data_IF_903455390826
#
_entry.id   IF_903455390826
#
_cell.length_a   1.000
_cell.length_b   1.000
_cell.length_c   1.000
_cell.angle_alpha   90.00
_cell.angle_beta   90.00
_cell.angle_gamma   90.00
#
_symmetry.space_group_name_H-M   'P 1'
#
loop_
_entity.id
_entity.type
_entity.pdbx_description
1 polymer ?
#
# COMPACT_ATOMS: atom_id res chain seq x y z
N UNK A 1 -18.79 -10.50 9.27
CA UNK A 1 -17.25 -11.53 8.67
C UNK A 1 -17.38 -12.65 9.76
N UNK A 2 -17.80 -13.68 9.45
CA UNK A 2 -17.77 -15.05 10.31
C UNK A 2 -16.45 -15.66 10.32
N UNK A 3 -15.81 -16.43 11.37
CA UNK A 3 -14.71 -17.32 11.34
C UNK A 3 -13.45 -16.09 11.72
N UNK A 4 -13.43 -15.65 12.25
CA UNK A 4 -11.94 -14.29 12.70
C UNK A 4 -11.86 -14.76 13.75
N UNK A 5 -10.53 -15.06 14.61
CA UNK A 5 -9.79 -15.50 15.98
C UNK A 5 -9.62 -14.16 16.80
N UNK A 6 -9.53 -13.26 16.09
CA UNK A 6 -9.58 -11.91 16.87
C UNK A 6 -10.45 -10.65 15.99
N UNK A 7 -11.66 -10.74 16.68
CA UNK A 7 -12.68 -10.20 16.13
C UNK A 7 -12.81 -8.65 15.88
N UNK A 8 -11.53 -8.11 16.75
CA UNK A 8 -11.13 -6.54 16.65
C UNK A 8 -10.41 -6.02 15.56
N UNK A 9 -9.89 -6.52 14.55
CA UNK A 9 -9.52 -6.55 13.32
C UNK A 9 -10.22 -5.76 11.97
N UNK A 10 -11.62 -6.54 12.27
CA UNK A 10 -12.83 -5.90 11.74
C UNK A 10 -13.15 -4.72 11.83
N UNK A 11 -12.57 -3.68 11.20
CA UNK A 11 -13.08 -2.77 11.65
C UNK A 11 -13.70 -1.79 10.98
N UNK A 12 -15.08 -1.03 10.91
CA UNK A 12 -15.68 -0.32 10.05
C UNK A 12 -16.35 1.38 10.71
N UNK A 13 -15.02 1.22 10.72
CA UNK A 13 -14.91 2.97 10.85
C UNK A 13 -13.39 3.77 10.35
N UNK A 14 -13.08 4.97 10.51
CA UNK A 14 -11.66 5.43 9.55
C UNK A 14 -11.19 5.52 10.90
N UNK A 15 -9.51 5.30 10.97
CA UNK A 15 -9.01 6.71 12.31
C UNK A 15 -8.50 7.37 11.62
N UNK A 16 -8.52 8.27 12.27
CA UNK A 16 -7.56 9.09 12.57
C UNK A 16 -7.31 9.98 13.77
N UNK A 17 -6.37 10.23 13.94
CA UNK A 17 -5.37 10.62 15.16
C UNK A 17 -5.47 9.63 16.39
N UNK A 18 -5.38 7.95 15.85
CA UNK A 18 -6.04 7.07 17.07
C UNK A 18 -6.98 6.64 17.65
N UNK A 19 -8.24 7.67 16.82
CA UNK A 19 -9.37 7.35 17.01
C UNK A 19 -10.33 6.76 15.86
N UNK A 20 -10.79 5.62 15.96
CA UNK A 20 -11.76 4.79 15.68
C UNK A 20 -12.83 5.91 15.07
N UNK A 21 -13.32 6.80 13.77
CA UNK A 21 -14.60 7.51 14.09
C UNK A 21 -15.19 7.31 12.72
N UNK A 22 -16.89 7.86 13.01
CA UNK A 22 -17.43 7.66 11.27
C UNK A 22 -17.06 8.51 10.82
N UNK A 23 -18.22 8.78 9.50
CA UNK A 23 -17.81 10.18 8.70
C UNK A 23 -18.92 11.15 9.32
N UNK A 24 -18.24 12.40 9.10
CA UNK A 24 -19.00 13.61 9.77
C UNK A 24 -20.39 13.57 9.51
N UNK A 25 -20.75 12.97 7.93
CA UNK A 25 -22.39 12.71 7.40
C UNK A 25 -22.64 11.85 7.83
N UNK A 26 -22.53 10.96 8.38
CA UNK A 26 -22.86 10.01 9.11
C UNK A 26 -23.19 8.91 7.88
N UNK A 27 -22.99 8.81 6.98
CA UNK A 27 -23.22 8.61 5.49
C UNK A 27 -21.74 6.89 5.30
N UNK A 28 -22.23 6.10 4.91
CA UNK A 28 -21.41 4.83 4.92
C UNK A 28 -21.14 4.06 3.47
N UNK A 29 -20.63 3.65 2.74
CA UNK A 29 -20.62 2.60 1.93
C UNK A 29 -20.17 1.33 1.90
N UNK A 30 -21.07 0.26 1.62
CA UNK A 30 -21.09 -1.16 1.54
C UNK A 30 -20.08 -1.66 0.63
N UNK A 31 -19.62 -2.30 1.60
CA UNK A 31 -18.62 -3.28 1.08
C UNK A 31 -18.89 -4.79 0.92
N UNK A 32 -18.81 -5.15 -0.31
CA UNK A 32 -19.55 -6.45 -0.96
C UNK A 32 -18.71 -7.56 -0.83
N UNK A 33 -18.77 -8.91 -0.70
CA UNK A 33 -17.98 -9.82 -1.00
C UNK A 33 -18.13 -10.46 -2.29
N UNK A 34 -17.18 -10.34 -3.46
CA UNK A 34 -17.14 -10.67 -4.74
C UNK A 34 -18.01 -11.72 -5.38
N UNK A 35 -17.50 -12.74 -4.28
CA UNK A 35 -18.19 -14.49 -5.01
C UNK A 35 -19.11 -14.36 -4.91
N UNK A 36 -19.64 -14.00 -3.20
CA UNK A 36 -21.12 -14.11 -2.58
C UNK A 36 -22.33 -13.11 -3.71
N UNK A 37 -21.94 -11.87 -3.79
CA UNK A 37 -22.64 -10.38 -3.48
C UNK A 37 -23.25 -10.50 -2.93
N UNK A 38 -22.76 -10.79 -1.38
CA UNK A 38 -23.43 -10.22 -0.16
C UNK A 38 -22.90 -9.14 0.46
N UNK A 39 -23.12 -8.17 1.40
CA UNK A 39 -22.73 -7.26 1.53
C UNK A 39 -21.75 -7.66 3.12
N UNK A 40 -20.50 -7.71 3.19
CA UNK A 40 -19.83 -8.09 4.33
C UNK A 40 -20.12 -7.03 5.80
N UNK A 41 -20.03 -5.44 5.35
CA UNK A 41 -20.27 -4.59 6.14
C UNK A 41 -20.04 -3.46 5.61
N UNK A 42 -20.19 -2.51 6.15
CA UNK A 42 -19.73 -0.73 5.63
C UNK A 42 -18.57 -0.22 5.79
N UNK A 43 -18.03 1.04 5.48
CA UNK A 43 -16.88 1.39 5.78
C UNK A 43 -17.40 3.26 5.88
N UNK A 44 -17.28 4.38 6.34
CA UNK A 44 -17.52 5.53 6.68
C UNK A 44 -17.25 5.99 5.13
N UNK A 45 -18.49 6.78 4.51
CA UNK A 45 -17.89 7.41 3.21
C UNK A 45 -17.82 9.33 3.53
N UNK A 46 -16.26 9.08 4.52
CA UNK A 46 -15.90 10.74 4.49
C UNK A 46 -15.21 11.29 3.12
N UNK A 47 -15.10 12.58 3.29
CA UNK A 47 -14.94 13.56 2.52
C UNK A 47 -13.58 14.27 2.31
N UNK A 48 -13.65 15.58 2.24
CA UNK A 48 -12.42 16.64 2.56
C UNK A 48 -12.47 16.91 3.93
N UNK A 49 -13.59 16.80 4.94
CA UNK A 49 -13.39 17.55 6.51
C UNK A 49 -12.58 16.39 6.60
N UNK A 50 -12.57 15.07 6.83
CA UNK A 50 -12.03 14.11 7.54
C UNK A 50 -10.68 13.82 6.92
N UNK A 51 -10.35 14.09 5.52
CA UNK A 51 -9.13 14.33 4.79
C UNK A 51 -8.24 15.21 5.63
N UNK A 52 -8.55 16.33 5.96
CA UNK A 52 -8.35 17.73 6.42
C UNK A 52 -7.77 17.60 7.86
N UNK A 53 -8.92 17.08 8.49
CA UNK A 53 -8.34 16.33 10.36
C UNK A 53 -7.62 15.42 10.53
N UNK A 54 -7.48 14.28 8.96
CA UNK A 54 -6.19 13.40 9.63
C UNK A 54 -4.94 14.11 8.85
N UNK A 55 -5.26 15.14 7.57
CA UNK A 55 -4.08 15.98 7.56
C UNK A 55 -3.37 16.39 8.85
N UNK A 56 -4.14 17.12 9.39
CA UNK A 56 -3.73 17.75 10.48
C UNK A 56 -3.33 17.12 11.64
N UNK A 57 -3.46 15.74 11.94
CA UNK A 57 -3.48 14.90 13.16
C UNK A 57 -2.05 14.41 12.67
N UNK A 58 -1.92 13.95 11.11
CA UNK A 58 -0.70 13.90 10.80
C UNK A 58 0.13 14.64 11.39
N UNK A 59 0.09 16.07 10.57
CA UNK A 59 1.27 17.34 11.01
C UNK A 59 1.50 17.45 12.37
N UNK A 60 0.23 17.33 13.38
CA UNK A 60 1.20 17.25 15.05
C UNK A 60 2.03 16.16 15.49
N UNK A 61 1.51 15.02 14.57
CA UNK A 61 2.46 13.89 14.76
C UNK A 61 3.72 13.85 14.66
N UNK A 62 4.36 14.55 13.27
CA UNK A 62 5.40 15.28 12.68
C UNK A 62 6.56 15.30 13.41
N UNK A 63 6.31 16.35 14.09
CA UNK A 63 7.32 16.69 15.07
C UNK A 63 7.59 15.78 16.50
N UNK A 64 6.89 14.91 16.84
CA UNK A 64 7.61 13.92 17.83
C UNK A 64 8.19 12.95 16.99
N UNK A 65 7.20 12.30 15.86
CA UNK A 65 7.99 11.38 15.42
C UNK A 65 9.09 11.28 14.63
N UNK A 66 9.64 12.86 13.62
CA UNK A 66 10.90 12.95 13.14
C UNK A 66 11.73 12.37 14.25
N UNK A 67 11.30 13.07 15.48
CA UNK A 67 12.71 13.05 16.23
C UNK A 67 12.91 11.75 17.56
N UNK A 68 12.54 10.85 17.16
CA UNK A 68 12.42 9.33 17.47
C UNK A 68 13.74 9.30 16.90
N UNK A 69 14.43 8.41 17.09
CA UNK A 69 15.66 7.48 16.75
C UNK A 69 15.26 6.97 15.82
N UNK A 70 16.44 6.22 14.92
CA UNK A 70 16.37 4.86 13.48
C UNK A 70 15.82 3.67 14.70
N UNK A 71 16.36 3.52 16.11
CA UNK A 71 16.30 2.15 16.57
C UNK A 71 14.96 2.33 17.04
N UNK A 72 14.35 3.22 17.84
CA UNK A 72 12.70 2.93 18.42
C UNK A 72 11.65 2.49 17.12
N UNK A 73 12.10 3.96 16.16
CA UNK A 73 10.89 3.42 14.46
C UNK A 73 11.03 1.84 14.30
N UNK A 74 12.48 1.54 14.21
CA UNK A 74 12.60 0.22 13.33
C UNK A 74 12.08 -0.78 14.93
N UNK A 75 12.33 -0.83 16.09
CA UNK A 75 11.77 -1.81 17.25
C UNK A 75 10.15 -1.55 17.14
N UNK A 76 9.18 -0.39 16.88
CA UNK A 76 8.04 -0.18 16.61
C UNK A 76 7.39 -1.24 15.16
N UNK A 77 8.43 -1.22 14.16
CA UNK A 77 7.86 -1.73 12.55
C UNK A 77 8.19 -3.00 12.59
N UNK A 78 9.16 -3.49 13.60
CA UNK A 78 9.05 -5.17 13.92
C UNK A 78 8.10 -5.76 14.66
N UNK A 79 7.78 -4.43 16.15
CA UNK A 79 6.27 -5.40 16.29
C UNK A 79 5.20 -5.19 15.77
N UNK A 80 5.38 -4.35 14.44
CA UNK A 80 3.66 -4.54 13.74
C UNK A 80 4.17 -5.54 13.12
N UNK A 81 4.82 -6.05 12.22
CA UNK A 81 5.88 -7.11 11.14
C UNK A 81 4.91 -8.48 12.16
N UNK A 82 5.66 -7.96 13.60
CA UNK A 82 5.11 -9.51 14.45
C UNK A 82 3.79 -10.20 14.02
N UNK A 83 2.85 -8.82 14.79
CA UNK A 83 1.36 -9.02 14.89
C UNK A 83 1.13 -9.17 13.47
N UNK A 84 1.75 -8.60 12.45
CA UNK A 84 0.80 -9.09 10.89
C UNK A 84 1.15 -10.78 10.75
N UNK A 85 2.10 -11.37 11.35
CA UNK A 85 2.69 -12.63 11.28
C UNK A 85 1.68 -13.68 12.23
N UNK A 86 1.77 -12.85 13.37
CA UNK A 86 0.64 -13.79 14.43
C UNK A 86 -0.99 -13.55 14.18
N UNK A 87 -1.34 -12.58 13.32
CA UNK A 87 -2.61 -12.33 12.48
C UNK A 87 -3.09 -12.91 10.92
N UNK A 88 -1.40 -13.89 10.48
CA UNK A 88 -1.74 -14.14 9.64
C UNK A 88 -2.93 -14.85 8.73
N UNK A 89 -3.36 -15.51 9.51
CA UNK A 89 -5.05 -16.40 8.77
C UNK A 89 -6.25 -15.50 9.19
N UNK A 90 -6.45 -14.82 9.76
CA UNK A 90 -7.39 -13.84 10.00
C UNK A 90 -7.52 -12.40 9.10
N UNK A 91 -5.79 -11.90 9.00
CA UNK A 91 -5.85 -10.75 7.68
C UNK A 91 -6.17 -12.05 6.47
N UNK A 92 -5.54 -12.80 6.32
CA UNK A 92 -5.91 -13.61 4.73
C UNK A 92 -7.12 -14.00 4.47
N UNK A 93 -8.60 -13.90 5.45
CA UNK A 93 -9.56 -14.26 5.48
C UNK A 93 -10.11 -12.53 5.23
N UNK A 94 -10.00 -11.75 5.81
CA UNK A 94 -10.49 -10.52 5.69
C UNK A 94 -10.37 -10.27 3.96
N UNK A 95 -8.91 -10.38 3.57
CA UNK A 95 -8.12 -10.01 2.55
C UNK A 95 -9.09 -10.89 1.52
N UNK A 96 -9.30 -12.05 1.34
CA UNK A 96 -10.03 -13.04 0.52
C UNK A 96 -11.24 -12.84 0.50
N UNK A 97 -11.94 -12.16 1.44
CA UNK A 97 -13.66 -11.97 1.12
C UNK A 97 -13.90 -10.69 0.79
N UNK A 98 -12.93 -9.72 1.11
CA UNK A 98 -13.37 -8.33 0.10
C UNK A 98 -13.03 -8.32 -1.33
N UNK A 99 -11.80 -8.69 -1.63
CA UNK A 99 -11.09 -8.72 -2.94
C UNK A 99 -11.12 -10.13 -3.67
N UNK A 100 -11.72 -11.37 -3.36
CA UNK A 100 -11.89 -12.32 -4.00
C UNK A 100 -11.28 -13.41 -4.27
N UNK A 101 -9.92 -13.33 -4.18
CA UNK A 101 -8.46 -13.69 -4.58
C UNK A 101 -8.58 -15.07 -3.49
N UNK A 102 -8.35 -16.25 -3.82
CA UNK A 102 -8.13 -17.61 -2.66
C UNK A 102 -7.38 -17.49 -1.56
N UNK A 103 -7.79 -18.21 -0.72
CA UNK A 103 -6.94 -17.74 0.66
C UNK A 103 -5.62 -18.04 0.71
N UNK A 104 -4.87 -18.62 -0.11
CA UNK A 104 -3.33 -19.06 0.21
C UNK A 104 -2.78 -18.30 -0.96
N UNK A 105 -3.93 -17.42 -1.70
CA UNK A 105 -3.10 -16.04 -2.26
C UNK A 105 -2.83 -14.88 -1.41
N UNK A 106 -4.03 -15.03 -0.60
CA UNK A 106 -4.57 -14.22 -0.16
C UNK A 106 -2.87 -13.90 1.40
N UNK A 107 -2.56 -15.20 1.84
CA UNK A 107 -2.00 -15.46 2.90
C UNK A 107 -0.63 -15.34 2.29
N UNK A 108 -0.43 -15.31 0.81
CA UNK A 108 0.70 -15.23 0.30
C UNK A 108 1.18 -13.31 0.28
N UNK A 109 -0.05 -13.22 0.18
CA UNK A 109 0.26 -11.37 -0.22
C UNK A 109 0.28 -11.10 1.38
N UNK A 110 -0.50 -11.57 2.32
CA UNK A 110 0.13 -10.71 3.87
C UNK A 110 1.36 -10.97 3.95
N UNK A 111 2.08 -12.13 4.05
CA UNK A 111 3.51 -12.06 4.20
C UNK A 111 4.39 -11.35 3.37
N UNK A 112 4.01 -11.41 2.10
CA UNK A 112 4.34 -9.92 1.40
C UNK A 112 4.11 -9.09 1.55
N UNK A 113 3.13 -8.32 1.82
CA UNK A 113 3.37 -7.29 2.73
C UNK A 113 4.16 -6.77 3.92
N UNK A 114 3.99 -7.82 4.59
CA UNK A 114 4.44 -8.35 6.27
C UNK A 114 6.18 -7.92 5.87
N UNK A 115 6.76 -8.29 4.86
CA UNK A 115 8.26 -8.66 4.72
C UNK A 115 8.64 -6.79 4.13
N UNK A 116 7.52 -6.27 3.73
CA UNK A 116 7.95 -4.72 3.58
C UNK A 116 8.16 -3.91 4.58
N UNK A 117 7.48 -4.44 5.50
CA UNK A 117 7.20 -3.75 7.06
C UNK A 117 8.67 -4.13 7.50
N UNK A 118 8.97 -5.22 7.41
CA UNK A 118 10.31 -5.84 8.26
C UNK A 118 11.07 -5.67 6.96
N UNK A 119 11.48 -5.35 6.24
CA UNK A 119 12.49 -5.12 5.43
C UNK A 119 12.62 -3.24 5.68
N UNK A 120 11.78 -2.17 5.69
CA UNK A 120 11.93 -1.12 6.46
C UNK A 120 12.32 -0.40 7.62
N UNK A 121 11.78 -1.41 8.57
CA UNK A 121 12.71 -1.96 9.87
C UNK A 121 13.71 -1.58 9.59
N UNK A 122 14.12 -2.95 9.01
CA UNK A 122 15.79 -3.01 9.00
C UNK A 122 16.24 -1.55 8.09
N UNK A 123 15.80 -1.13 7.20
CA UNK A 123 16.20 0.04 6.48
C UNK A 123 16.74 1.33 7.36
N UNK A 124 15.72 1.34 8.59
CA UNK A 124 15.33 2.66 9.27
C UNK A 124 16.92 3.20 9.82
N UNK A 125 17.67 1.61 9.91
CA UNK A 125 18.88 2.11 10.64
C UNK A 125 19.86 2.55 9.66
N UNK A 126 19.36 2.40 8.14
CA UNK A 126 20.69 2.98 6.98
C UNK A 126 20.59 3.92 6.87
N UNK A 127 19.81 4.89 6.74
CA UNK A 127 19.58 6.36 7.01
C UNK A 127 21.02 7.00 6.11
N UNK A 128 22.02 6.88 5.83
CA UNK A 128 23.33 7.23 5.76
C UNK A 128 23.57 8.29 4.53
N UNK A 129 23.76 9.33 5.71
CA UNK A 129 24.60 10.25 4.92
C UNK A 129 25.91 10.02 3.88
N UNK A 130 26.41 11.33 3.55
CA UNK A 130 28.01 11.49 3.18
C UNK A 130 28.73 12.50 3.35
N UNK A 131 29.79 12.39 3.43
CA UNK A 131 30.97 13.35 3.11
C UNK A 131 31.36 13.70 1.90
N UNK A 132 31.89 15.03 1.47
CA UNK A 132 32.19 14.79 -0.17
C UNK A 132 33.04 15.77 0.32
N UNK A 133 34.34 15.66 -0.49
CA UNK A 133 35.78 16.12 -0.50
C UNK A 133 35.45 18.12 -1.55
N UNK A 134 35.71 18.85 -0.72
CA UNK A 134 35.78 20.29 -1.11
C UNK A 134 36.42 20.70 -1.99
N UNK A 135 36.25 20.76 -3.31
CA UNK A 135 37.08 21.66 -4.38
C UNK A 135 37.37 22.99 -3.60
N UNK A 136 37.49 24.06 -3.07
CA UNK A 136 37.51 24.89 -1.98
C UNK A 136 38.34 24.79 -0.86
N UNK A 137 39.26 25.39 -0.47
CA UNK A 137 40.48 24.98 0.58
C UNK A 137 39.34 25.63 2.04
N UNK A 138 39.46 25.30 3.14
CA UNK A 138 38.97 25.26 3.99
C UNK A 138 37.38 24.95 4.56
N UNK A 139 36.73 24.41 3.51
CA UNK A 139 35.39 24.00 3.21
C UNK A 139 35.34 22.24 3.24
N UNK A 140 34.10 22.06 4.04
CA UNK A 140 33.29 20.90 4.15
C UNK A 140 32.05 20.38 3.50
N UNK A 141 31.80 19.58 2.80
CA UNK A 141 30.72 19.44 2.51
C UNK A 141 30.13 17.71 3.15
N UNK A 142 29.18 18.21 3.26
CA UNK A 142 28.31 17.11 4.61
C UNK A 142 26.60 16.82 3.80
N UNK A 143 26.08 15.91 3.63
CA UNK A 143 25.25 15.05 2.72
C UNK A 143 24.22 14.31 4.15
N UNK A 144 23.04 15.37 4.53
CA UNK A 144 21.92 14.28 5.31
C UNK A 144 21.01 13.85 4.33
N UNK A 145 19.91 12.98 5.19
CA UNK A 145 19.04 12.57 4.39
C UNK A 145 17.90 12.74 5.79
N UNK A 146 16.76 13.37 5.01
CA UNK A 146 15.44 13.59 6.21
C UNK A 146 14.28 13.52 6.09
N UNK A 147 13.13 13.14 6.56
CA UNK A 147 11.85 12.52 6.51
C UNK A 147 11.51 13.75 4.96
N UNK A 148 10.63 13.79 4.06
CA UNK A 148 10.14 14.35 3.71
C UNK A 148 8.90 15.73 4.10
N UNK A 149 8.18 14.29 5.20
CA UNK A 149 6.99 15.16 6.45
C UNK A 149 5.99 14.80 5.82
N UNK A 150 4.81 14.92 5.78
CA UNK A 150 3.18 14.41 5.94
C UNK A 150 3.04 13.37 4.27
N UNK A 151 3.03 12.31 3.99
CA UNK A 151 2.83 11.52 3.21
C UNK A 151 1.14 11.46 2.66
N UNK A 152 0.60 11.79 1.51
CA UNK A 152 -0.57 11.12 1.18
C UNK A 152 -0.20 9.65 0.31
N UNK A 153 -1.21 8.94 1.18
CA UNK A 153 -1.13 7.35 0.50
C UNK A 153 -2.22 6.71 0.03
N UNK A 154 -2.35 6.82 -1.46
CA UNK A 154 -3.69 6.14 -2.40
C UNK A 154 -3.39 5.03 -2.60
N UNK A 155 -4.06 3.91 -2.22
CA UNK A 155 -3.51 2.34 -3.20
C UNK A 155 -4.99 1.67 -3.32
N UNK A 156 -5.17 0.62 -4.64
CA UNK A 156 -5.47 -0.19 -5.19
C UNK A 156 -6.43 -1.08 -4.41
N UNK A 157 -7.08 -1.73 -4.86
CA UNK A 157 -8.14 -3.04 -4.43
C UNK A 157 -7.35 -4.16 -5.01
N UNK A 158 -6.62 -4.73 -5.51
CA UNK A 158 -6.07 -5.61 -6.31
C UNK A 158 -4.98 -6.29 -5.01
N UNK A 159 -3.96 -5.41 -4.02
CA UNK A 159 -3.46 -6.49 -3.40
C UNK A 159 -3.44 -5.07 -2.20
N UNK A 160 -4.98 -5.46 -1.38
CA UNK A 160 -5.40 -4.45 -0.43
C UNK A 160 -4.26 -4.26 0.88
N UNK A 161 -4.21 -5.60 0.94
CA UNK A 161 -2.33 -5.53 1.79
C UNK A 161 -1.23 -4.57 1.56
N UNK A 162 -0.66 -5.50 0.31
CA UNK A 162 0.77 -5.05 -0.24
C UNK A 162 1.10 -3.85 -0.52
N UNK A 163 0.24 -3.20 -1.08
CA UNK A 163 0.06 -1.86 -1.41
C UNK A 163 0.87 -0.65 -0.57
N UNK A 164 0.00 -1.13 0.29
CA UNK A 164 -0.35 -0.07 1.98
C UNK A 164 1.38 -0.52 2.28
N UNK A 165 1.46 -1.45 2.82
CA UNK A 165 2.79 -1.43 3.37
C UNK A 165 4.05 -1.42 2.90
N UNK A 166 3.99 -1.34 1.50
CA UNK A 166 5.06 -0.60 0.43
C UNK A 166 5.02 0.63 0.21
N UNK A 167 4.06 1.14 0.81
CA UNK A 167 4.34 2.66 1.16
C UNK A 167 4.41 2.85 2.28
N UNK A 168 3.33 2.42 3.26
CA UNK A 168 3.21 3.08 4.73
C UNK A 168 4.61 2.93 5.76
N UNK A 169 5.20 1.22 5.68
CA UNK A 169 6.55 1.11 6.16
C UNK A 169 8.06 1.91 5.86
N UNK A 170 8.40 2.04 4.44
CA UNK A 170 9.40 3.61 3.95
C UNK A 170 8.95 4.68 4.62
N UNK A 171 7.98 5.27 4.55
CA UNK A 171 7.32 6.29 5.43
C UNK A 171 7.99 6.79 6.64
N UNK A 172 6.84 5.47 7.31
CA UNK A 172 7.33 5.50 8.66
C UNK A 172 9.10 5.57 9.17
N UNK A 173 9.70 4.15 8.62
CA UNK A 173 11.31 4.10 8.59
C UNK A 173 11.38 5.59 8.23
N UNK A 174 11.27 6.21 7.83
CA UNK A 174 11.96 7.47 7.37
C UNK A 174 11.32 8.72 8.00
N UNK A 175 10.68 8.29 8.99
CA UNK A 175 10.36 9.39 10.25
C UNK A 175 9.27 10.44 9.53
N UNK A 176 8.18 9.86 8.47
CA UNK A 176 7.74 10.37 8.33
C UNK A 176 6.06 10.34 8.55
N UNK A 177 5.03 11.00 8.54
CA UNK A 177 3.69 10.38 8.80
C UNK A 177 2.61 10.30 7.47
N UNK A 178 1.87 9.56 8.09
CA UNK A 178 1.17 8.80 6.62
C UNK A 178 -0.55 9.60 6.64
N UNK A 179 -1.46 9.90 5.51
CA UNK A 179 -2.52 9.88 5.71
C UNK A 179 -3.12 8.71 4.65
N UNK A 180 -3.60 7.50 4.38
CA UNK A 180 -3.94 6.43 4.04
C UNK A 180 -5.26 6.53 3.56
N UNK A 181 -5.77 6.79 1.88
CA UNK A 181 -6.52 6.33 1.43
C UNK A 181 -7.04 4.59 0.21
N UNK A 182 -7.30 3.89 1.18
CA UNK A 182 -7.57 2.83 0.27
C UNK A 182 -8.24 2.75 -0.68
N UNK A 183 -8.55 1.79 -1.37
CA UNK A 183 -9.75 1.29 -2.87
C UNK A 183 -10.89 0.84 -1.74
N UNK A 184 -11.73 1.71 -2.30
CA UNK A 184 -13.50 1.72 -1.53
C UNK A 184 -14.08 0.20 -1.29
N UNK A 185 -13.49 -0.46 -2.53
CA UNK A 185 -13.95 -2.15 -2.93
C UNK A 185 -12.95 -3.61 -1.47
N UNK A 186 -11.74 -2.44 -0.75
CA UNK A 186 -11.43 -3.52 -0.51
C UNK A 186 -10.47 -2.31 1.11
N UNK A 187 -11.82 -2.02 1.61
CA UNK A 187 -10.57 -1.24 2.94
C UNK A 187 -10.42 -1.76 4.27
N UNK A 188 -10.87 -3.20 4.95
CA UNK A 188 -11.26 -3.69 5.69
C UNK A 188 -9.46 -4.25 5.81
N UNK A 189 -8.61 -4.47 4.51
CA UNK A 189 -7.27 -5.01 4.79
C UNK A 189 -6.46 -3.93 5.35
N UNK A 190 -6.62 -2.71 4.89
CA UNK A 190 -6.04 -1.53 5.66
C UNK A 190 -6.29 -1.20 7.10
N UNK A 191 -7.62 -1.36 7.17
CA UNK A 191 -7.96 -1.07 8.48
C UNK A 191 -7.81 -1.78 9.78
N UNK A 192 -7.65 -3.27 9.22
CA UNK A 192 -6.90 -4.15 9.83
C UNK A 192 -5.48 -4.15 10.19
N UNK A 193 -4.47 -3.84 9.27
CA UNK A 193 -3.09 -3.21 9.51
C UNK A 193 -3.40 -2.15 10.19
N UNK A 194 -4.56 -0.59 10.48
CA UNK A 194 -4.14 -0.71 11.28
C UNK A 194 -4.46 -0.18 12.47
N UNK A 195 -5.31 -1.49 13.08
CA UNK A 195 -5.65 -2.21 14.19
C UNK A 195 -4.23 -2.47 14.70
N UNK A 196 -3.48 -3.42 14.04
CA UNK A 196 -2.35 -3.93 14.32
C UNK A 196 -1.06 -2.60 14.22
N UNK A 197 -1.27 -1.49 13.82
CA UNK A 197 -0.15 -0.21 14.19
C UNK A 197 -0.13 -0.21 14.95
N UNK A 198 -1.87 0.11 15.68
CA UNK A 198 -1.65 0.85 17.18
C UNK A 198 -1.21 -0.28 17.72
N UNK A 199 -1.82 -1.61 17.80
CA UNK A 199 -1.40 -2.70 18.73
C UNK A 199 0.21 -2.97 18.77
N UNK A 200 1.32 -2.31 18.03
CA UNK A 200 2.13 -2.16 17.42
C UNK A 200 3.07 -0.61 18.09
N UNK A 201 2.17 0.15 18.73
CA UNK A 201 2.74 1.34 19.67
C UNK A 201 3.02 2.37 18.87
N UNK A 202 2.39 2.02 17.47
CA UNK A 202 2.78 3.57 16.58
C UNK A 202 1.99 4.51 16.74
N UNK A 203 2.35 5.59 17.38
CA UNK A 203 1.74 6.66 17.92
C UNK A 203 0.43 7.48 17.05
N UNK A 204 -0.52 7.52 17.68
CA UNK A 204 -1.83 8.47 17.10
C UNK A 204 -0.92 9.46 16.42
N UNK A 205 -1.82 9.50 15.08
CA UNK A 205 -1.74 10.53 14.27
C UNK A 205 -0.73 10.09 13.29
N UNK A 206 0.53 9.17 13.48
CA UNK A 206 1.97 8.40 12.46
C UNK A 206 0.71 7.95 11.83
N UNK A 207 0.34 7.38 11.46
CA UNK A 207 -0.56 6.88 10.60
C UNK A 207 -2.33 7.21 10.28
N UNK A 208 -2.75 7.09 9.68
CA UNK A 208 -4.34 7.60 9.70
C UNK A 208 -4.93 6.94 8.38
N UNK A 209 -6.18 6.32 8.21
CA UNK A 209 -6.41 5.64 7.45
C UNK A 209 -8.24 6.56 7.02
N UNK A 210 -8.25 6.90 6.30
CA UNK A 210 -9.77 8.12 5.46
C UNK A 210 -10.24 7.31 4.33
N UNK A 211 -11.52 6.79 4.94
CA UNK A 211 -12.23 5.65 3.31
C UNK A 211 -13.49 6.27 3.25
N UNK A 212 -13.62 6.40 1.65
CA UNK A 212 -14.82 6.81 1.20
C UNK A 212 -14.25 7.31 -0.04
N UNK A 213 -15.30 7.85 -1.13
CA UNK A 213 -14.82 7.66 -2.85
C UNK A 213 -13.93 8.96 -2.98
N UNK A 214 -12.65 8.48 -3.45
CA UNK A 214 -11.84 9.22 -4.08
C UNK A 214 -11.82 10.36 -4.40
N UNK A 215 -13.00 11.26 -4.94
CA UNK A 215 -13.02 12.27 -5.24
C UNK A 215 -12.91 13.52 -4.03
N UNK A 216 -13.39 14.06 -3.01
CA UNK A 216 -13.20 15.29 -1.83
C UNK A 216 -11.53 14.43 -1.38
N UNK A 217 -11.48 13.63 -1.46
CA UNK A 217 -10.31 12.82 -0.50
C UNK A 217 -9.22 12.90 -1.71
N UNK A 218 -8.95 12.84 -2.36
CA UNK A 218 -8.06 13.05 -3.47
C UNK A 218 -7.30 14.57 -3.60
N UNK A 219 -8.76 15.40 -3.68
CA UNK A 219 -9.15 17.03 -4.07
C UNK A 219 -8.18 17.37 -2.68
N UNK A 220 -8.26 17.25 -1.87
CA UNK A 220 -7.87 17.42 -0.38
C UNK A 220 -6.39 17.18 -0.13
N UNK A 221 -6.16 15.72 -0.25
CA UNK A 221 -4.26 16.02 -0.44
C UNK A 221 -4.05 16.28 -1.29
N UNK A 222 -4.30 16.62 -2.60
CA UNK A 222 -3.71 17.74 -3.37
C UNK A 222 -3.48 18.83 -3.30
N UNK A 223 -4.20 19.43 -2.46
CA UNK A 223 -4.58 20.89 -2.58
C UNK A 223 -4.16 21.04 -1.50
N UNK A 224 -3.87 20.74 -0.43
CA UNK A 224 -3.39 20.75 1.14
C UNK A 224 -1.99 20.71 0.96
N UNK A 225 -1.22 21.87 1.74
CA UNK A 225 0.01 22.52 1.40
C UNK A 225 1.06 21.52 2.44
N UNK A 226 0.27 20.97 3.83
CA UNK A 226 0.96 20.81 4.74
C UNK A 226 1.43 18.38 4.01
N UNK A 227 0.74 18.38 2.83
CA UNK A 227 1.20 17.22 2.00
C UNK A 227 2.24 17.64 1.55
N UNK A 228 3.32 16.72 1.98
CA UNK A 228 4.83 17.30 0.91
C UNK A 228 5.32 16.11 -0.20
N UNK A 229 4.32 14.53 -0.06
CA UNK A 229 4.82 13.86 -1.12
C UNK A 229 3.18 12.91 -1.04
N UNK A 230 3.07 12.69 -2.81
CA UNK A 230 1.81 11.79 -2.50
C UNK A 230 2.45 10.17 -3.26
N UNK A 231 1.87 9.38 -2.96
CA UNK A 231 2.82 8.02 -3.41
C UNK A 231 1.23 7.21 -3.87
N UNK A 232 1.03 6.89 -4.72
CA UNK A 232 -0.02 6.22 -5.71
C UNK A 232 0.08 5.44 -6.50
N UNK A 233 -0.71 4.30 -6.50
CA UNK A 233 -0.65 2.85 -7.09
C UNK A 233 -1.79 3.18 -7.76
N UNK A 234 -1.98 2.87 -9.36
CA UNK A 234 -3.48 2.85 -9.20
C UNK A 234 -3.67 3.23 -11.31
N UNK A 235 -4.48 3.45 -11.96
CA UNK A 235 -4.34 3.70 -13.49
C UNK A 235 -3.89 5.07 -13.65
N UNK A 236 -3.12 4.79 -15.12
CA UNK A 236 -2.40 6.03 -15.08
C UNK A 236 -3.09 6.88 -14.77
N UNK A 237 -4.39 7.46 -16.18
CA UNK A 237 -5.35 8.32 -15.75
C UNK A 237 -5.71 9.02 -14.61
N UNK A 238 -5.76 8.55 -13.66
CA UNK A 238 -5.73 8.68 -12.66
C UNK A 238 -3.83 9.55 -12.12
N UNK A 239 -2.91 8.58 -12.18
CA UNK A 239 -2.02 9.12 -11.96
C UNK A 239 -1.37 10.82 -12.55
N UNK A 240 -2.08 10.42 -13.68
CA UNK A 240 -1.94 11.90 -14.11
C UNK A 240 -2.61 12.87 -13.93
N UNK A 241 -3.79 13.00 -13.34
CA UNK A 241 -4.40 13.93 -12.73
C UNK A 241 -3.73 13.90 -11.09
N UNK A 242 -3.35 13.24 -10.58
CA UNK A 242 -2.65 13.71 -9.16
C UNK A 242 -1.42 14.13 -9.26
N UNK A 243 -0.59 13.90 -10.85
CA UNK A 243 0.43 14.92 -11.34
C UNK A 243 0.16 16.29 -11.31
N UNK A 244 -1.23 16.36 -12.36
CA UNK A 244 -1.32 17.38 -12.12
C UNK A 244 -2.16 18.58 -10.84
N UNK A 245 -2.87 18.06 -10.64
CA UNK A 245 -2.78 18.63 -8.31
C UNK A 245 -1.88 18.84 -7.39
N UNK A 246 -1.03 17.83 -8.00
CA UNK A 246 0.69 17.97 -7.23
C UNK A 246 1.70 19.45 -8.07
N UNK A 247 1.23 19.64 -9.14
CA UNK A 247 2.05 20.99 -10.00
C UNK A 247 2.40 21.91 -8.56
N UNK A 248 1.21 22.95 -8.27
CA UNK A 248 1.32 24.09 -7.60
C UNK A 248 1.53 23.88 -6.42
N UNK A 249 2.13 23.26 -5.70
CA UNK A 249 2.63 22.81 -4.39
C UNK A 249 4.34 21.89 -4.44
N UNK A 250 4.33 21.78 -5.42
CA UNK A 250 5.69 20.77 -6.26
C UNK A 250 6.26 20.03 -5.26
N UNK A 251 4.74 18.88 -5.33
CA UNK A 251 4.85 17.81 -4.30
C UNK A 251 5.67 16.82 -4.85
N UNK A 252 6.21 15.99 -3.86
CA UNK A 252 7.50 14.75 -4.58
C UNK A 252 6.12 13.87 -4.58
N UNK A 253 6.67 12.61 -5.77
CA UNK A 253 5.49 11.68 -6.55
C UNK A 253 6.43 10.33 -6.23
N UNK A 254 5.15 9.55 -6.34
CA UNK A 254 5.74 8.20 -6.43
C UNK A 254 4.62 7.54 -7.22
N UNK A 255 4.48 7.04 -8.32
CA UNK A 255 3.58 6.85 -9.45
C UNK A 255 3.81 5.21 -9.60
N UNK A 256 2.84 4.14 -9.08
CA UNK A 256 3.36 2.82 -9.87
C UNK A 256 1.53 2.58 -10.76
N UNK A 257 1.79 2.41 -12.01
CA UNK A 257 0.76 3.10 -12.84
C UNK A 257 0.66 1.67 -13.53
N UNK A 258 -0.30 2.02 -14.60
CA UNK A 258 -0.60 0.60 -16.02
C UNK A 258 0.85 0.15 -16.42
N UNK A 259 0.61 -1.26 -16.82
CA UNK A 259 1.27 -1.88 -17.54
C UNK A 259 0.81 -2.66 -18.69
N UNK A 260 1.83 -3.02 -19.68
CA UNK A 260 1.72 -4.00 -21.11
C UNK A 260 2.21 -4.74 -20.97
N UNK A 261 2.70 -5.86 -19.98
CA UNK A 261 3.69 -6.80 -20.21
C UNK A 261 3.82 -7.93 -20.93
N UNK A 262 4.88 -7.91 -22.06
CA UNK A 262 5.21 -8.89 -22.95
C UNK A 262 6.04 -9.93 -21.91
N UNK A 263 5.77 -10.90 -22.29
CA UNK A 263 6.39 -12.59 -22.06
C UNK A 263 6.62 -13.18 -23.08
N UNK A 264 7.89 -13.27 -22.95
CA UNK A 264 8.40 -13.97 -24.46
C UNK A 264 9.50 -14.78 -24.35
N UNK A 265 8.87 -15.83 -25.45
CA UNK A 265 9.02 -17.56 -25.72
C UNK A 265 10.15 -17.50 -26.80
N UNK A 266 10.97 -17.88 -26.39
CA UNK A 266 11.70 -18.60 -27.69
C UNK A 266 12.10 -19.64 -28.20
N UNK A 267 12.73 -19.72 -29.75
CA UNK A 267 12.69 -21.46 -29.74
C UNK A 267 13.74 -22.32 -29.15
N UNK A 268 14.76 -21.16 -28.15
CA UNK A 268 15.77 -22.15 -27.08
C UNK A 268 15.12 -21.97 -25.50
N UNK A 269 13.56 -21.70 -25.67
CA UNK A 269 13.48 -21.61 -24.31
C UNK A 269 12.99 -22.93 -23.73
N UNK A 270 13.16 -23.40 -22.20
CA UNK A 270 12.88 -24.80 -21.68
C UNK A 270 11.56 -24.27 -21.44
N UNK A 271 10.68 -24.86 -22.38
CA UNK A 271 9.32 -24.71 -22.82
C UNK A 271 8.24 -24.94 -21.17
N UNK A 272 8.62 -26.15 -20.27
CA UNK A 272 8.17 -26.50 -19.55
C UNK A 272 7.62 -25.56 -18.28
N UNK A 273 9.46 -24.86 -17.90
CA UNK A 273 9.63 -24.24 -17.54
C UNK A 273 8.97 -22.73 -17.98
N UNK A 274 8.45 -22.28 -19.20
CA UNK A 274 7.92 -21.20 -19.44
C UNK A 274 6.21 -21.13 -19.69
N UNK A 275 5.88 -22.54 -19.35
CA UNK A 275 4.24 -22.38 -19.22
C UNK A 275 4.39 -22.52 -17.63
N UNK A 276 4.85 -22.50 -16.52
CA UNK A 276 5.12 -22.54 -15.73
C UNK A 276 5.06 -21.40 -15.15
N UNK A 277 5.86 -20.53 -15.69
CA UNK A 277 5.93 -19.06 -15.97
C UNK A 277 4.80 -18.28 -16.26
N UNK A 278 4.58 -18.87 -17.63
CA UNK A 278 3.38 -18.19 -17.87
C UNK A 278 2.22 -18.25 -16.80
N UNK A 279 1.82 -19.70 -16.37
CA UNK A 279 0.31 -19.31 -15.44
C UNK A 279 0.62 -19.03 -14.39
N UNK A 280 1.65 -18.72 -13.86
CA UNK A 280 2.06 -17.68 -12.19
C UNK A 280 1.97 -16.28 -12.85
N UNK A 281 2.54 -15.84 -13.93
CA UNK A 281 2.34 -14.50 -14.12
C UNK A 281 1.25 -14.16 -15.05
N UNK A 282 0.35 -15.02 -15.40
CA UNK A 282 -0.98 -14.67 -16.10
C UNK A 282 -2.26 -14.87 -15.25
N UNK A 283 -1.83 -15.54 -14.35
CA UNK A 283 -3.40 -15.79 -13.51
C UNK A 283 -4.03 -15.58 -12.61
N UNK A 284 -2.38 -15.90 -11.94
CA UNK A 284 -2.35 -15.47 -10.46
C UNK A 284 -3.41 -13.82 -9.97
N UNK A 285 -4.18 -13.76 -8.88
CA UNK A 285 -4.97 -13.26 -8.83
C UNK A 285 -6.32 -12.48 -10.32
N UNK A 286 -6.32 -13.88 -10.25
CA UNK A 286 -7.67 -14.20 -11.41
C UNK A 286 -7.07 -12.99 -12.75
N UNK A 287 -5.32 -13.44 -12.77
CA UNK A 287 -4.95 -11.52 -13.79
C UNK A 287 -5.06 -10.43 -13.39
N UNK A 288 -5.55 -9.95 -12.04
CA UNK A 288 -5.73 -8.39 -11.81
C UNK A 288 -4.23 -8.33 -11.49
N UNK A 289 -3.10 -8.31 -11.36
CA UNK A 289 -1.98 -7.62 -11.02
C UNK A 289 -1.76 -6.71 -12.11
N UNK A 290 -0.62 -5.94 -11.83
CA UNK A 290 -0.04 -4.45 -12.56
C UNK A 290 0.93 -5.32 -13.84
N UNK A 291 1.61 -5.98 -12.90
CA UNK A 291 2.93 -6.84 -13.80
C UNK A 291 2.19 -8.14 -14.28
N UNK A 292 1.02 -8.62 -14.65
CA UNK A 292 0.36 -9.62 -15.36
C UNK A 292 1.20 -9.62 -16.76
N UNK A 293 1.81 -10.75 -17.16
CA UNK A 293 1.33 -11.23 -17.99
C UNK A 293 0.40 -10.74 -19.20
N UNK A 294 0.35 -9.34 -20.16
CA UNK A 294 -0.35 -8.73 -20.98
C UNK A 294 -0.61 -9.29 -22.34
N UNK A 295 0.33 -9.95 -22.94
CA UNK A 295 1.24 -10.24 -24.17
C UNK A 295 1.77 -11.46 -23.89
N UNK A 296 1.73 -12.47 -24.10
CA UNK A 296 2.56 -13.43 -24.61
C UNK A 296 2.50 -13.82 -26.39
N UNK A 297 4.35 -13.36 -26.39
CA UNK A 297 4.76 -13.59 -27.79
C UNK A 297 5.99 -15.03 -27.60
N UNK A 298 5.18 -15.35 -28.43
CA UNK A 298 5.89 -16.94 -28.35
C UNK A 298 6.39 -17.01 -30.22
N UNK A 299 8.14 -17.38 -30.29
CA UNK A 299 8.46 -18.05 -31.43
C UNK A 299 7.99 -19.23 -32.31
N UNK A 300 8.01 -18.39 -33.67
CA UNK A 300 7.37 -19.47 -34.21
C UNK A 300 8.05 -21.08 -34.27
N UNK A 301 8.93 -21.33 -34.31
CA UNK A 301 9.30 -22.53 -34.34
C UNK A 301 8.54 -23.39 -33.08
N UNK A 302 8.05 -22.94 -31.62
CA UNK A 302 7.69 -23.62 -30.93
C UNK A 302 6.15 -23.50 -30.59
N UNK A 303 5.45 -22.49 -31.35
CA UNK A 303 4.49 -21.49 -30.70
C UNK A 303 3.19 -22.86 -30.81
N UNK A 304 3.20 -23.63 -31.87
CA UNK A 304 2.15 -24.95 -31.49
C UNK A 304 2.15 -25.89 -30.14
N UNK A 305 3.81 -26.14 -30.17
CA UNK A 305 4.05 -26.78 -28.88
C UNK A 305 3.63 -26.44 -27.57
N UNK A 306 3.87 -24.67 -27.24
CA UNK A 306 3.54 -24.31 -25.87
C UNK A 306 1.94 -23.83 -26.12
N UNK A 307 1.41 -23.40 -27.12
CA UNK A 307 -0.17 -23.25 -27.34
C UNK A 307 -0.78 -24.47 -26.21
N UNK A 308 -0.61 -25.82 -27.39
CA UNK A 308 -0.96 -27.24 -26.56
C UNK A 308 -0.73 -27.65 -25.62
N UNK A 309 0.59 -27.21 -24.54
CA UNK A 309 1.01 -27.23 -23.17
C UNK A 309 0.16 -26.37 -22.28
N UNK A 310 -0.01 -24.90 -22.94
CA UNK A 310 -0.88 -23.95 -22.17
C UNK A 310 -2.34 -24.57 -21.79
N UNK A 311 -2.85 -24.59 -23.19
CA UNK A 311 -4.63 -25.58 -22.80
C UNK A 311 -4.35 -26.56 -21.94
N UNK A 312 -3.76 -27.30 -21.42
CA UNK A 312 -4.01 -28.21 -20.67
C UNK A 312 -4.08 -28.08 -19.44
N UNK A 313 -3.19 -27.06 -18.93
CA UNK A 313 -2.92 -26.37 -17.13
C UNK A 313 -4.03 -25.61 -17.08
#
# INVERSE_FOLDING_TARGET
MHGLKDKELFRQAGLIAGAWVPAVSGKTLPVTDPATQVVIGTVPAMGGVETKLAIEAAASAFEAWRKTTHAERAALLEAWHALMSEHLDDLGLILTTEQGKPLDEARGEIRYGASFVKWFAEEARRINGCTIPSPTHGRRIVVLKEPVGVCGIITPWNFPNAMITRKVAPALAAGCTAVVKPAQYTPYSALALAVLAERAGIPPGVINVVTGQTGEIGEEIMANETVRKISFTGSTRIGSLLMRGASDTVKRLSLELGGNAPFIVFDDADLDLAIEGAIVSKFRNGGQTCVCANRILVQDGVYDVFAKKLAVR
#
